data_IF_552392436825
#
_entry.id   IF_552392436825
#
_cell.length_a   1.000
_cell.length_b   1.000
_cell.length_c   1.000
_cell.angle_alpha   90.00
_cell.angle_beta   90.00
_cell.angle_gamma   90.00
#
_symmetry.space_group_name_H-M   'P 1'
#
loop_
_entity.id
_entity.type
_entity.pdbx_description
1 polymer ?
#
# COMPACT_ATOMS: atom_id res chain seq x y z
N UNK A 1 5.81 10.73 -8.86
CA UNK A 1 4.22 9.92 -9.13
C UNK A 1 4.13 8.75 -8.02
N UNK A 2 4.72 8.16 -7.70
CA UNK A 2 4.18 7.20 -5.85
C UNK A 2 4.38 8.29 -4.76
N UNK A 3 4.76 9.26 -5.34
CA UNK A 3 4.89 10.14 -3.99
C UNK A 3 3.51 10.98 -3.67
N UNK A 4 2.72 10.86 -4.60
CA UNK A 4 1.65 11.63 -4.64
C UNK A 4 0.66 10.26 -3.53
N UNK A 5 1.03 9.24 -3.75
CA UNK A 5 0.00 7.85 -3.05
C UNK A 5 0.85 7.98 -1.71
N UNK A 6 1.99 8.48 -1.49
CA UNK A 6 2.37 8.33 -0.10
C UNK A 6 2.05 9.68 0.53
N UNK A 7 1.50 11.04 -0.11
CA UNK A 7 1.30 11.87 0.45
C UNK A 7 -0.04 12.16 1.11
N UNK A 8 -0.85 11.81 -0.06
CA UNK A 8 -2.28 11.59 -0.35
C UNK A 8 -3.06 10.21 0.11
N UNK A 9 -2.40 9.52 -0.29
CA UNK A 9 -3.15 7.96 -0.31
C UNK A 9 -3.85 7.60 1.29
N UNK A 10 -4.93 6.82 1.15
CA UNK A 10 -5.26 6.12 2.28
C UNK A 10 -5.13 4.80 2.70
N UNK A 11 -4.87 4.55 4.04
CA UNK A 11 -3.99 3.36 4.42
C UNK A 11 -4.93 1.84 4.45
N UNK A 12 -5.08 1.13 3.77
CA UNK A 12 -6.39 -0.08 3.43
C UNK A 12 -5.83 -0.91 4.82
N UNK A 13 -4.94 -1.28 4.85
CA UNK A 13 -4.67 -2.40 5.44
C UNK A 13 -2.79 -1.45 6.20
N UNK A 14 -2.43 -2.13 7.50
CA UNK A 14 -1.77 -2.06 8.63
C UNK A 14 -0.90 -3.07 8.96
N UNK A 15 0.53 -3.39 9.20
CA UNK A 15 0.71 -4.53 9.39
C UNK A 15 1.79 -3.97 10.38
N UNK A 16 1.66 -3.80 12.30
CA UNK A 16 2.13 -3.02 12.84
C UNK A 16 3.56 -4.15 13.22
N UNK A 17 2.97 -5.55 12.66
CA UNK A 17 4.18 -6.27 13.68
C UNK A 17 5.30 -6.44 11.99
N UNK A 18 5.41 -5.93 11.28
CA UNK A 18 6.42 -5.84 10.36
C UNK A 18 7.84 -5.72 10.85
N UNK A 19 8.78 -6.19 10.37
CA UNK A 19 10.17 -6.07 10.57
C UNK A 19 10.96 -5.81 9.46
N UNK A 20 11.83 -4.92 9.18
CA UNK A 20 12.32 -4.07 10.48
C UNK A 20 11.68 -2.59 11.22
N UNK A 21 10.99 -2.44 10.69
CA UNK A 21 9.70 -1.22 10.92
C UNK A 21 8.10 -1.67 10.61
N UNK A 22 7.19 -1.11 11.15
CA UNK A 22 5.62 -1.10 11.10
C UNK A 22 5.55 -0.70 9.39
N UNK A 23 4.59 -1.64 9.04
CA UNK A 23 4.47 -1.26 7.23
C UNK A 23 2.61 -1.21 7.47
N UNK A 24 2.35 -0.27 6.24
CA UNK A 24 1.25 0.29 5.92
C UNK A 24 1.10 0.04 4.64
N UNK A 25 0.04 -0.82 3.94
CA UNK A 25 -0.21 -0.64 2.76
C UNK A 25 -0.97 0.46 2.26
N UNK A 26 -0.84 1.37 1.62
CA UNK A 26 -1.61 2.62 0.97
C UNK A 26 -1.81 2.47 -0.47
N UNK A 27 -3.24 2.62 -0.22
CA UNK A 27 -4.16 2.91 -1.73
C UNK A 27 -3.82 4.26 -2.29
N UNK A 28 -3.56 4.83 -3.43
CA UNK A 28 -3.43 6.04 -3.77
C UNK A 28 -3.99 5.79 -5.12
N UNK A 29 -4.50 7.13 -6.12
CA UNK A 29 -4.74 6.91 -7.63
C UNK A 29 -4.07 8.30 -8.26
N UNK A 30 -3.43 7.88 -9.56
CA UNK A 30 -2.52 9.13 -10.24
C UNK A 30 -3.62 8.93 -11.57
N UNK A 31 -4.52 9.79 -11.73
CA UNK A 31 -5.54 10.00 -12.58
C UNK A 31 -6.25 8.54 -12.10
N UNK A 32 -7.47 8.38 -12.91
CA UNK A 32 -8.18 6.56 -12.91
C UNK A 32 -7.28 5.70 -12.26
N UNK A 33 -5.75 5.67 -12.17
CA UNK A 33 -4.78 4.40 -11.82
C UNK A 33 -5.06 4.48 -10.54
N UNK A 34 -5.62 2.75 -10.10
CA UNK A 34 -5.04 2.70 -8.84
C UNK A 34 -3.69 2.36 -8.25
N UNK A 35 -3.04 2.31 -7.39
CA UNK A 35 -1.96 2.06 -7.37
C UNK A 35 -1.67 1.83 -5.69
N UNK A 36 -0.85 0.35 -5.38
CA UNK A 36 -0.96 0.10 -4.34
C UNK A 36 0.74 0.41 -3.73
N UNK A 37 0.53 0.52 -2.64
CA UNK A 37 2.07 1.06 -2.06
C UNK A 37 2.22 0.32 -0.55
N UNK A 38 3.09 -0.40 -0.68
CA UNK A 38 3.35 -0.56 0.83
C UNK A 38 5.10 0.09 1.74
N UNK A 39 4.68 0.58 2.61
CA UNK A 39 5.23 1.78 3.44
C UNK A 39 5.89 0.91 4.27
N UNK A 40 7.05 0.87 4.62
CA UNK A 40 7.63 0.84 6.30
C UNK A 40 7.83 2.13 6.75
N UNK A 41 7.75 2.57 7.84
CA UNK A 41 7.41 3.25 9.17
C UNK A 41 8.36 3.61 9.81
N UNK A 42 9.73 3.70 9.65
CA UNK A 42 10.76 3.37 10.19
C UNK A 42 10.90 5.29 11.31
N UNK A 43 11.56 4.89 12.07
CA UNK A 43 11.81 6.27 12.97
C UNK A 43 12.32 7.56 12.48
N UNK A 44 13.15 6.89 11.25
CA UNK A 44 14.03 8.60 10.58
C UNK A 44 13.93 8.29 9.04
N UNK A 45 13.44 7.58 8.78
CA UNK A 45 12.68 7.84 7.25
C UNK A 45 11.31 6.33 6.72
N UNK A 46 11.39 6.68 6.01
CA UNK A 46 9.90 5.96 5.29
C UNK A 46 10.76 5.01 3.89
N UNK A 47 10.60 3.90 3.85
CA UNK A 47 10.84 2.99 3.23
C UNK A 47 10.11 2.75 2.23
N UNK A 48 9.67 2.72 0.39
CA UNK A 48 9.24 1.95 0.04
C UNK A 48 9.31 0.60 -0.86
N UNK A 49 8.75 -0.57 0.14
CA UNK A 49 8.57 -1.68 0.21
C UNK A 49 8.59 -2.03 -1.62
N UNK A 50 7.12 -2.22 -1.75
CA UNK A 50 6.45 -2.85 -3.13
C UNK A 50 5.49 -1.22 -3.58
N UNK A 51 5.49 -1.05 -4.84
CA UNK A 51 4.48 -0.40 -5.89
C UNK A 51 3.87 -1.45 -6.65
N UNK A 52 2.64 -1.43 -6.60
CA UNK A 52 2.00 -1.99 -7.75
C UNK A 52 1.02 -1.51 -8.33
N UNK A 53 0.00 -2.26 -9.50
CA UNK A 53 -1.45 -1.79 -9.27
C UNK A 53 -2.36 -3.03 -8.54
N UNK A 54 -3.42 -2.79 -7.92
CA UNK A 54 -4.35 -3.88 -7.67
C UNK A 54 -5.01 -5.02 -9.16
N UNK A 55 -4.16 -6.19 -8.71
CA UNK A 55 -4.95 -7.39 -10.01
C UNK A 55 -5.86 -8.03 -9.75
N UNK A 56 -7.19 -8.76 -10.27
CA UNK A 56 -8.32 -8.79 -9.97
C UNK A 56 -8.00 -10.60 -9.04
N UNK A 57 -6.97 -11.14 -9.64
CA UNK A 57 -6.41 -12.52 -8.72
C UNK A 57 -6.26 -12.13 -7.03
N UNK A 58 -5.74 -11.10 -6.75
CA UNK A 58 -5.38 -10.88 -5.23
C UNK A 58 -6.34 -9.86 -4.65
N UNK A 59 -7.24 -9.11 -5.62
CA UNK A 59 -7.88 -8.52 -5.01
C UNK A 59 -9.69 -7.95 -6.02
N UNK A 60 -10.46 -7.59 -4.94
CA UNK A 60 -12.21 -7.98 -5.06
C UNK A 60 -12.57 -6.39 -5.53
N UNK A 61 -11.90 -5.75 -5.05
CA UNK A 61 -12.16 -4.03 -5.47
C UNK A 61 -10.23 -3.63 -5.66
N UNK A 62 -10.40 -2.40 -6.13
CA UNK A 62 -9.20 -1.83 -5.62
C UNK A 62 -8.45 -1.11 -4.18
N UNK A 63 -9.76 -2.20 -2.95
CA UNK A 63 -9.33 -1.70 -1.61
C UNK A 63 -9.42 -3.19 -0.88
N UNK A 64 -10.46 -3.93 -1.41
CA UNK A 64 -10.37 -5.18 -0.47
C UNK A 64 -9.82 -6.50 -1.05
N UNK A 65 -8.38 -7.21 -0.05
CA UNK A 65 -7.97 -8.42 -0.79
C UNK A 65 -9.28 -9.49 -0.48
N UNK A 66 -8.44 -10.15 -1.17
CA UNK A 66 -8.84 -11.44 -1.33
C UNK A 66 -9.05 -12.40 0.02
N UNK A 67 -9.81 -12.79 0.25
CA UNK A 67 -9.15 -13.90 1.29
C UNK A 67 -8.53 -15.44 0.53
N UNK A 68 -7.87 -15.61 0.60
CA UNK A 68 -7.14 -17.13 0.29
C UNK A 68 -7.79 -17.88 0.87
N UNK A 69 -8.50 -18.81 0.83
CA UNK A 69 -9.24 -20.00 1.01
C UNK A 69 -7.67 -21.03 1.70
#
# INVERSE_FOLDING_TARGET
>A
MISLVIRSGEVIESYPDDEPCPSRLMLGFIGDRPYHVVLGICTDHLRVITASMPDDEHWTDTRTRRKRE
#
